data_IF_139906815482
#
_entry.id   IF_139906815482
#
_cell.length_a   1.000
_cell.length_b   1.000
_cell.length_c   1.000
_cell.angle_alpha   90.00
_cell.angle_beta   90.00
_cell.angle_gamma   90.00
#
_symmetry.space_group_name_H-M   'P 1'
#
loop_
_entity.id
_entity.type
_entity.pdbx_description
1 polymer ?
#
# COMPACT_ATOMS: atom_id res chain seq x y z
N UNK A 1 -47.24 -54.17 38.79
CA UNK A 1 -46.77 -54.78 37.56
C UNK A 1 -46.36 -52.75 36.97
N UNK A 2 -45.08 -52.34 37.04
CA UNK A 2 -44.73 -51.01 36.75
C UNK A 2 -44.20 -51.30 35.23
N UNK A 3 -45.11 -50.07 34.46
CA UNK A 3 -44.73 -49.92 33.06
C UNK A 3 -43.51 -48.88 32.81
N UNK A 4 -42.79 -48.86 32.75
CA UNK A 4 -42.02 -47.72 32.52
C UNK A 4 -41.72 -47.47 30.88
N UNK A 5 -42.15 -46.34 30.85
CA UNK A 5 -42.27 -45.10 29.42
C UNK A 5 -41.02 -44.79 29.52
N UNK A 6 -40.30 -45.00 28.56
CA UNK A 6 -38.99 -44.65 28.14
C UNK A 6 -39.09 -43.37 27.13
N UNK A 7 -39.14 -42.11 27.22
CA UNK A 7 -39.09 -40.95 26.58
C UNK A 7 -38.16 -40.90 25.42
N UNK A 8 -38.24 -41.07 24.29
CA UNK A 8 -36.93 -41.11 23.44
C UNK A 8 -37.10 -39.40 23.12
N UNK A 9 -35.89 -38.91 23.45
CA UNK A 9 -35.31 -37.35 22.83
C UNK A 9 -35.13 -37.71 21.63
N UNK A 10 -36.30 -36.86 20.27
CA UNK A 10 -35.45 -36.44 19.13
C UNK A 10 -34.29 -35.06 19.33
N UNK A 11 -32.92 -35.63 18.89
CA UNK A 11 -31.81 -34.63 18.73
C UNK A 11 -31.79 -33.86 17.19
N UNK A 12 -32.72 -33.17 16.98
CA UNK A 12 -32.73 -32.31 15.75
C UNK A 12 -31.27 -31.74 15.89
N UNK A 13 -30.59 -32.33 14.95
CA UNK A 13 -29.12 -31.63 14.28
C UNK A 13 -29.82 -30.68 13.39
N UNK A 14 -29.66 -29.52 14.47
CA UNK A 14 -29.72 -27.99 13.07
C UNK A 14 -27.71 -27.87 12.31
N UNK A 15 -27.92 -28.83 11.45
CA UNK A 15 -26.97 -27.85 10.22
C UNK A 15 -26.95 -26.49 10.22
N UNK A 16 -25.84 -26.18 10.83
CA UNK A 16 -25.43 -24.69 10.58
C UNK A 16 -25.04 -24.18 8.98
N UNK A 17 -25.82 -24.24 7.85
CA UNK A 17 -25.42 -23.74 6.76
C UNK A 17 -24.82 -22.36 6.79
N UNK A 18 -23.33 -22.37 6.84
CA UNK A 18 -22.65 -20.98 6.97
C UNK A 18 -22.57 -20.62 5.33
N UNK A 19 -23.25 -19.48 5.29
CA UNK A 19 -23.92 -19.05 4.74
C UNK A 19 -22.69 -18.15 3.96
N UNK A 20 -21.48 -18.63 3.25
CA UNK A 20 -20.83 -17.54 2.74
C UNK A 20 -21.27 -16.58 1.99
N UNK A 21 -21.00 -15.24 2.49
CA UNK A 21 -20.95 -14.16 1.47
C UNK A 21 -20.79 -14.19 0.45
N UNK A 22 -21.95 -13.60 -0.15
CA UNK A 22 -21.58 -13.68 -1.80
C UNK A 22 -20.31 -13.10 -2.38
N UNK A 23 -19.27 -13.75 -3.11
CA UNK A 23 -18.33 -12.89 -3.70
C UNK A 23 -18.78 -12.46 -4.41
N UNK A 24 -18.33 -10.65 -4.58
CA UNK A 24 -18.41 -10.40 -6.26
C UNK A 24 -19.40 -9.64 -6.88
N UNK A 25 -20.02 -8.48 -6.42
CA UNK A 25 -19.66 -7.04 -6.90
C UNK A 25 -18.44 -6.53 -7.39
N UNK A 26 -17.71 -6.81 -8.39
CA UNK A 26 -16.84 -6.00 -8.54
C UNK A 26 -16.97 -4.69 -7.88
N UNK A 27 -16.01 -3.79 -6.94
CA UNK A 27 -16.14 -2.72 -7.05
C UNK A 27 -16.17 -1.64 -8.30
N UNK A 28 -16.65 -0.57 -8.91
CA UNK A 28 -16.11 -0.43 -9.82
C UNK A 28 -14.83 0.43 -9.80
N UNK A 29 -13.78 -0.44 -10.59
CA UNK A 29 -12.28 0.31 -11.00
C UNK A 29 -12.46 1.89 -10.49
N UNK A 30 -12.22 2.53 -9.63
CA UNK A 30 -11.92 3.92 -9.37
C UNK A 30 -10.22 4.48 -10.50
N UNK A 31 -11.16 5.26 -10.85
CA UNK A 31 -10.06 6.50 -11.87
C UNK A 31 -9.99 7.56 -11.40
N UNK A 32 -9.19 8.04 -11.09
CA UNK A 32 -8.34 9.71 -10.72
C UNK A 32 -9.63 10.50 -12.10
N UNK A 33 -10.12 11.38 -11.72
CA UNK A 33 -10.72 12.23 -12.25
C UNK A 33 -9.33 13.17 -13.67
N UNK A 34 -9.58 12.79 -14.84
CA UNK A 34 -8.96 13.42 -15.36
C UNK A 34 -8.07 14.97 -15.74
N UNK A 35 -7.66 15.23 -14.73
CA UNK A 35 -6.89 16.71 -14.17
C UNK A 35 -6.11 17.04 -15.59
N UNK A 36 -5.68 18.30 -16.18
CA UNK A 36 -4.69 18.66 -16.94
C UNK A 36 -3.36 18.18 -16.13
N UNK A 37 -2.93 17.35 -16.20
CA UNK A 37 -1.63 16.82 -15.27
C UNK A 37 -0.13 17.10 -16.99
N UNK A 38 -0.82 18.07 -17.56
CA UNK A 38 0.30 17.97 -18.85
C UNK A 38 1.89 18.80 -18.21
N UNK A 39 2.99 17.88 -18.15
CA UNK A 39 4.06 18.45 -18.04
C UNK A 39 4.65 17.95 -16.48
N UNK A 40 3.56 17.11 -16.18
CA UNK A 40 4.21 16.29 -14.70
C UNK A 40 4.62 14.73 -15.23
N UNK A 41 5.71 14.41 -14.28
CA UNK A 41 6.19 13.31 -13.86
C UNK A 41 5.08 12.78 -13.14
N UNK A 42 5.63 10.95 -13.34
CA UNK A 42 5.08 10.15 -12.38
C UNK A 42 6.39 9.53 -11.67
N UNK A 43 6.40 9.29 -10.24
CA UNK A 43 7.20 8.24 -9.29
C UNK A 43 5.94 7.07 -8.90
N UNK A 44 6.76 5.95 -8.06
CA UNK A 44 6.12 5.20 -7.33
C UNK A 44 6.55 4.96 -6.32
N UNK A 45 6.31 4.33 -5.38
CA UNK A 45 6.71 4.32 -4.02
C UNK A 45 5.79 3.47 -3.29
N UNK A 46 6.45 2.59 -2.49
CA UNK A 46 5.41 1.61 -1.41
C UNK A 46 6.41 1.15 -0.15
N UNK A 47 6.02 1.74 0.90
CA UNK A 47 6.52 2.10 2.09
C UNK A 47 5.94 1.75 3.61
N UNK A 48 5.41 0.51 3.16
CA UNK A 48 3.83 0.20 4.17
C UNK A 48 2.51 0.94 3.73
N UNK A 49 1.68 1.37 4.86
CA UNK A 49 0.35 1.70 4.51
C UNK A 49 0.60 3.35 3.64
N UNK A 50 -0.04 2.80 2.68
CA UNK A 50 0.04 4.09 1.40
C UNK A 50 -1.09 5.16 2.05
N UNK A 51 -1.88 5.57 3.22
CA UNK A 51 -2.43 6.51 3.35
C UNK A 51 -1.02 7.50 4.39
N UNK A 52 -0.57 6.84 4.82
CA UNK A 52 0.73 7.84 5.48
C UNK A 52 1.85 8.00 4.37
N UNK A 53 2.22 7.41 3.37
CA UNK A 53 2.87 7.93 1.81
C UNK A 53 2.84 8.91 1.76
N UNK A 54 1.01 8.62 1.18
CA UNK A 54 0.20 9.48 0.28
C UNK A 54 0.01 10.99 0.83
N UNK A 55 -0.12 11.27 2.11
CA UNK A 55 0.41 12.36 3.17
C UNK A 55 1.81 13.15 2.94
N UNK A 56 2.61 12.17 3.37
CA UNK A 56 4.43 12.52 3.07
C UNK A 56 4.65 13.03 1.83
N UNK A 57 4.45 12.36 0.93
CA UNK A 57 4.46 13.07 -0.45
C UNK A 57 3.63 14.10 -0.89
N UNK A 58 2.29 14.33 -0.36
CA UNK A 58 1.52 15.56 -0.57
C UNK A 58 2.36 17.00 -0.32
N UNK A 59 3.12 16.90 1.38
CA UNK A 59 3.38 17.65 1.47
C UNK A 59 4.97 17.92 0.94
N UNK A 60 5.18 17.58 -0.06
CA UNK A 60 6.32 17.73 -0.71
C UNK A 60 6.45 18.97 -1.68
N UNK A 61 6.89 20.18 -1.74
CA UNK A 61 6.53 21.45 -2.54
C UNK A 61 7.23 20.85 -4.49
N UNK A 62 6.08 21.10 -4.65
CA UNK A 62 6.27 20.37 -6.53
C UNK A 62 5.63 19.22 -6.83
N UNK A 63 5.16 18.60 -5.43
CA UNK A 63 4.07 17.09 -5.56
C UNK A 63 2.88 18.09 -6.08
N UNK A 64 1.89 17.72 -6.83
CA UNK A 64 0.78 18.09 -7.34
C UNK A 64 -0.08 17.38 -6.77
N UNK A 65 -0.47 15.98 -6.92
CA UNK A 65 -1.37 14.83 -6.42
C UNK A 65 -0.22 13.62 -5.64
N UNK A 66 -1.18 12.77 -5.29
CA UNK A 66 -0.53 11.24 -5.13
C UNK A 66 -2.05 10.76 -5.04
N UNK A 67 -1.77 9.74 -5.95
CA UNK A 67 -2.90 8.45 -5.81
C UNK A 67 -2.40 6.99 -4.86
N UNK A 68 -3.05 6.68 -3.91
CA UNK A 68 -2.78 5.44 -2.98
C UNK A 68 -3.76 4.25 -4.16
N UNK A 69 -2.62 3.12 -4.22
CA UNK A 69 -3.08 2.45 -4.56
C UNK A 69 -1.80 0.98 -4.29
N UNK A 70 -1.96 -0.05 -5.66
CA UNK A 70 -1.03 -1.09 -5.23
C UNK A 70 -0.66 -1.37 -6.54
N UNK A 71 0.65 -1.96 -6.27
CA UNK A 71 1.89 -2.63 -7.41
C UNK A 71 2.84 -3.66 -7.09
N UNK A 72 3.45 -3.99 -7.93
CA UNK A 72 4.09 -4.94 -7.61
C UNK A 72 3.90 -6.39 -7.49
N UNK A 73 2.85 -6.60 -7.87
CA UNK A 73 1.91 -8.14 -7.99
C UNK A 73 1.61 -8.40 -9.15
N UNK A 74 0.48 -9.68 -9.18
CA UNK A 74 0.28 -10.16 -10.61
C UNK A 74 -1.16 -10.21 -10.57
N UNK A 75 -1.94 -9.99 -9.57
CA UNK A 75 -3.32 -10.08 -9.63
C UNK A 75 -3.85 -8.78 -10.51
N UNK A 76 -4.20 -8.76 -11.09
CA UNK A 76 -5.40 -8.11 -11.88
C UNK A 76 -6.34 -7.23 -11.14
N UNK A 77 -6.70 -6.46 -11.70
CA UNK A 77 -7.58 -5.43 -11.06
C UNK A 77 -8.13 -5.66 -9.77
N UNK A 78 -6.65 -5.67 -8.58
CA UNK A 78 -6.71 -5.95 -7.15
C UNK A 78 -7.76 -5.03 -6.35
N UNK A 79 -8.25 -5.40 -5.83
CA UNK A 79 -9.33 -4.32 -4.47
C UNK A 79 -8.41 -5.08 -3.19
N UNK A 80 -8.82 -4.03 -2.00
CA UNK A 80 -8.44 -3.92 -0.74
C UNK A 80 -9.04 -4.71 -0.17
N UNK A 81 -9.77 -5.98 -0.11
CA UNK A 81 -9.57 -7.04 0.39
C UNK A 81 -8.75 -8.05 0.48
N UNK A 82 -8.81 -8.62 -1.10
CA UNK A 82 -7.60 -9.15 -1.74
C UNK A 82 -6.06 -8.97 -1.01
N UNK A 83 -5.73 -7.93 -1.23
CA UNK A 83 -3.96 -6.82 -0.55
C UNK A 83 -4.44 -7.51 0.61
N UNK A 84 -5.48 -7.39 1.66
CA UNK A 84 -5.60 -7.59 2.70
C UNK A 84 -4.88 -9.29 2.82
N UNK A 85 -5.38 -10.06 2.56
CA UNK A 85 -4.66 -11.24 2.30
C UNK A 85 -3.50 -11.53 1.90
N UNK A 86 -2.82 -10.81 1.51
CA UNK A 86 -1.07 -10.93 1.28
C UNK A 86 -0.94 -12.21 0.13
N UNK A 87 -1.95 -12.25 -0.63
CA UNK A 87 -2.29 -13.45 -1.66
C UNK A 87 -1.62 -12.63 -3.19
N UNK A 88 -2.10 -11.09 -3.30
CA UNK A 88 -2.13 -10.91 -4.98
C UNK A 88 -0.86 -10.70 -5.59
N UNK A 89 0.21 -10.38 -4.41
CA UNK A 89 2.00 -10.26 -4.50
C UNK A 89 1.56 -8.70 -4.95
N UNK A 90 0.82 -7.72 -4.77
CA UNK A 90 0.90 -6.36 -4.70
C UNK A 90 1.17 -5.70 -3.40
N UNK A 91 1.89 -4.85 -3.00
CA UNK A 91 2.18 -4.31 -2.76
C UNK A 91 0.86 -2.93 -1.99
N UNK A 92 0.53 -2.24 -1.21
CA UNK A 92 0.26 -0.87 -1.27
C UNK A 92 1.61 0.41 -1.38
N UNK A 93 1.06 1.04 -2.74
CA UNK A 93 1.51 1.95 -3.06
C UNK A 93 1.39 3.32 -3.29
N UNK A 94 2.07 4.13 -3.90
CA UNK A 94 1.46 5.15 -4.15
C UNK A 94 2.06 5.49 -5.51
N UNK A 95 1.61 6.29 -6.17
CA UNK A 95 1.57 7.39 -7.49
C UNK A 95 1.47 8.47 -7.38
N UNK A 96 2.94 9.28 -7.07
CA UNK A 96 3.45 10.66 -6.97
C UNK A 96 3.32 11.03 -8.63
N UNK A 97 2.38 12.13 -8.48
CA UNK A 97 2.16 13.60 -9.52
C UNK A 97 3.58 14.43 -9.48
N UNK A 98 4.40 14.86 -9.99
CA UNK A 98 4.77 15.98 -9.56
C UNK A 98 5.77 17.04 -10.73
N UNK A 99 5.89 18.15 -10.68
CA UNK A 99 6.57 19.03 -11.73
C UNK A 99 7.97 18.76 -11.46
N UNK A 100 8.57 18.02 -12.63
CA UNK A 100 10.06 17.35 -12.75
C UNK A 100 11.16 19.56 -12.58
N UNK A 101 10.73 20.37 -12.48
CA UNK A 101 11.28 21.56 -12.77
C UNK A 101 11.57 22.00 -11.48
N UNK A 102 10.50 21.49 -10.26
CA UNK A 102 10.04 21.87 -9.05
C UNK A 102 11.20 21.36 -7.73
N UNK A 103 11.12 19.75 -8.13
CA UNK A 103 11.37 18.53 -7.57
C UNK A 103 11.74 17.67 -8.47
N UNK A 104 12.98 17.17 -8.22
CA UNK A 104 13.77 16.02 -8.80
C UNK A 104 13.11 14.70 -8.53
N UNK A 105 13.33 13.61 -8.79
CA UNK A 105 13.09 12.50 -8.89
C UNK A 105 14.18 12.18 -7.48
N UNK A 106 15.28 12.16 -7.87
CA UNK A 106 16.22 12.02 -6.62
C UNK A 106 15.71 12.41 -5.55
N UNK A 107 15.13 13.73 -5.40
CA UNK A 107 14.79 14.37 -4.36
C UNK A 107 13.63 13.44 -3.30
N UNK A 108 12.55 12.59 -4.52
CA UNK A 108 11.51 12.26 -3.99
C UNK A 108 11.87 10.56 -3.23
N UNK A 109 12.90 10.15 -4.00
CA UNK A 109 13.61 9.03 -3.49
C UNK A 109 14.33 9.14 -2.50
N UNK A 110 15.17 10.58 -2.32
CA UNK A 110 15.63 11.23 -0.64
C UNK A 110 14.05 11.16 0.42
N UNK A 111 13.39 11.69 -0.14
CA UNK A 111 11.69 11.75 0.55
C UNK A 111 11.41 10.12 1.31
N UNK A 112 11.29 9.04 0.28
CA UNK A 112 10.58 8.17 0.18
C UNK A 112 11.84 7.08 1.54
N UNK A 113 13.10 7.49 1.54
CA UNK A 113 13.86 6.84 2.38
C UNK A 113 13.77 7.51 3.48
N UNK A 114 13.18 8.61 3.50
CA UNK A 114 13.41 9.59 4.80
C UNK A 114 11.94 8.98 5.76
N UNK A 115 11.25 8.64 5.08
CA UNK A 115 9.82 8.41 5.71
C UNK A 115 9.45 7.22 6.66
N UNK A 116 9.87 6.25 6.03
CA UNK A 116 10.10 4.80 6.35
C UNK A 116 11.04 4.48 6.91
N UNK A 117 11.33 3.06 7.80
CA UNK A 117 12.11 2.18 8.49
C UNK A 117 12.93 1.16 7.16
N UNK A 118 13.48 1.73 6.24
CA UNK A 118 13.70 0.42 4.94
C UNK A 118 14.33 -0.55 5.34
N UNK A 119 14.69 -0.95 6.21
CA UNK A 119 15.55 -2.06 7.52
C UNK A 119 14.69 -3.39 7.56
N UNK A 120 12.93 -3.10 7.40
CA UNK A 120 12.12 -4.05 8.09
C UNK A 120 11.49 -4.83 6.44
N UNK A 121 11.51 -6.00 6.76
CA UNK A 121 10.97 -6.91 5.69
C UNK A 121 9.44 -7.11 5.97
N UNK A 122 8.32 -7.12 5.08
CA UNK A 122 7.03 -7.69 4.95
C UNK A 122 6.54 -6.71 6.40
N UNK A 123 7.31 -5.41 6.45
CA UNK A 123 6.67 -4.89 8.08
C UNK A 123 7.00 -3.63 7.71
N UNK A 124 6.18 -2.42 8.22
CA UNK A 124 6.47 -0.77 8.63
C UNK A 124 5.87 -0.14 9.91
N UNK A 125 6.06 -0.22 10.92
CA UNK A 125 6.00 -0.10 12.32
C UNK A 125 4.91 -0.89 12.46
N UNK A 126 3.34 -0.73 12.79
CA UNK A 126 2.80 -1.96 13.39
C UNK A 126 1.90 -2.58 12.54
N UNK A 127 2.34 -2.69 11.00
CA UNK A 127 1.74 -3.07 9.99
C UNK A 127 2.71 -4.41 9.77
N UNK A 128 1.71 -5.31 9.53
CA UNK A 128 2.50 -6.67 8.88
C UNK A 128 1.92 -7.57 8.13
N UNK A 129 2.63 -7.87 7.26
CA UNK A 129 2.53 -8.63 5.62
C UNK A 129 2.89 -8.00 4.39
N UNK A 130 3.33 -9.20 3.37
CA UNK A 130 3.73 -8.35 2.19
C UNK A 130 3.46 -7.27 1.42
N UNK A 131 1.88 -7.15 1.60
CA UNK A 131 1.96 -6.00 1.60
C UNK A 131 1.99 -4.27 1.99
N UNK A 132 2.99 -4.32 3.10
CA UNK A 132 3.40 -3.59 3.88
C UNK A 132 5.01 -3.28 3.50
N UNK A 133 5.39 -3.84 3.01
CA UNK A 133 7.07 -4.00 2.51
C UNK A 133 7.37 -2.55 1.28
N UNK A 134 8.46 -2.38 1.17
CA UNK A 134 9.61 -1.29 1.11
C UNK A 134 9.81 -1.73 -0.26
N UNK A 135 9.27 -0.98 -1.27
CA UNK A 135 9.44 -1.06 -3.10
C UNK A 135 9.94 0.74 -3.45
N UNK A 136 10.93 0.65 -4.05
CA UNK A 136 11.26 1.53 -4.81
C UNK A 136 11.16 1.29 -6.66
N UNK A 137 9.92 2.14 -7.07
CA UNK A 137 9.78 1.49 -8.38
C UNK A 137 10.87 2.16 -9.48
N UNK A 138 10.81 1.61 -10.64
CA UNK A 138 11.44 2.60 -11.73
C UNK A 138 10.55 2.11 -12.94
N UNK A 139 10.87 3.42 -13.69
CA UNK A 139 10.17 3.38 -14.88
C UNK A 139 10.88 3.31 -16.35
N UNK A 140 12.65 3.19 -15.92
CA UNK A 140 13.64 4.00 -17.02
C UNK A 140 14.86 3.33 -16.28
N UNK A 141 16.10 3.38 -16.62
CA UNK A 141 17.57 2.90 -16.17
C UNK A 141 17.80 3.96 -15.86
N UNK A 142 17.32 4.99 -15.92
CA UNK A 142 17.95 6.66 -15.17
C UNK A 142 17.60 6.52 -13.52
N UNK A 143 15.98 6.18 -13.52
CA UNK A 143 15.21 6.37 -12.28
C UNK A 143 16.20 4.87 -11.54
N UNK A 144 16.34 3.88 -12.16
CA UNK A 144 17.06 2.87 -11.26
C UNK A 144 18.25 3.60 -10.61
N UNK A 145 19.09 3.51 -11.50
CA UNK A 145 20.43 3.92 -10.83
C UNK A 145 20.47 5.30 -9.98
N UNK A 146 19.36 5.77 -10.39
CA UNK A 146 19.23 7.21 -8.92
C UNK A 146 18.89 6.17 -7.73
N UNK A 147 18.39 5.31 -7.50
CA UNK A 147 17.68 4.80 -6.07
C UNK A 147 18.85 4.19 -5.97
N UNK A 148 19.29 3.28 -6.70
CA UNK A 148 20.81 2.30 -6.50
C UNK A 148 21.72 3.33 -5.85
N UNK A 149 22.29 4.12 -6.80
CA UNK A 149 23.30 5.11 -6.05
C UNK A 149 23.07 5.46 -4.49
N UNK A 150 21.83 5.65 -4.74
CA UNK A 150 20.82 6.73 -2.78
C UNK A 150 20.91 5.00 -1.99
N UNK A 151 21.20 4.08 -2.50
CA UNK A 151 20.89 2.97 -1.72
C UNK A 151 22.40 2.63 -1.04
N UNK A 152 23.21 2.70 -1.96
CA UNK A 152 24.38 2.68 -1.74
C UNK A 152 25.28 3.53 -0.60
N UNK A 153 25.18 4.86 -1.52
CA UNK A 153 24.90 6.19 -0.09
C UNK A 153 24.49 6.10 1.44
N UNK A 154 23.75 5.39 1.08
CA UNK A 154 22.69 5.08 2.87
C UNK A 154 23.70 4.36 3.22
N UNK A 155 24.32 3.23 3.01
CA UNK A 155 24.67 2.44 3.60
C UNK A 155 26.10 2.86 3.74
N UNK A 156 26.84 3.29 3.23
CA UNK A 156 28.06 3.94 3.08
C UNK A 156 28.65 4.86 4.47
N UNK A 157 27.38 5.16 4.21
CA UNK A 157 27.31 6.34 5.56
C UNK A 157 26.50 5.73 6.77
N UNK A 158 26.10 4.38 6.41
CA UNK A 158 25.73 3.59 8.05
C UNK A 158 24.64 4.17 8.07
N UNK A 159 23.56 5.07 7.80
CA UNK A 159 22.59 5.66 8.00
C UNK A 159 21.86 4.59 9.00
N UNK A 160 21.39 3.44 8.56
CA UNK A 160 20.52 2.46 9.03
C UNK A 160 21.64 0.96 9.50
N UNK A 161 20.96 0.79 11.12
CA UNK A 161 22.03 -0.36 12.26
C UNK A 161 21.93 -1.65 10.95
N UNK A 162 20.92 -1.91 10.65
CA UNK A 162 20.59 -3.82 9.93
C UNK A 162 20.21 -3.30 8.07
N UNK A 163 20.67 -3.88 7.44
CA UNK A 163 21.03 -3.65 6.22
C UNK A 163 19.45 -3.31 5.54
N UNK A 164 20.03 -2.38 4.66
CA UNK A 164 18.41 -2.08 3.11
C UNK A 164 17.34 -3.44 3.22
N UNK A 165 16.68 -3.24 2.93
CA UNK A 165 15.85 -4.31 2.63
C UNK A 165 14.86 -4.29 1.36
N UNK A 166 14.75 -2.67 1.33
CA UNK A 166 13.70 -1.96 -0.09
C UNK A 166 14.26 -2.75 -1.20
N UNK A 167 13.16 -3.20 -1.96
CA UNK A 167 13.04 -4.03 -3.38
C UNK A 167 13.27 -2.67 -4.56
N UNK A 168 13.74 -3.26 -5.46
CA UNK A 168 14.30 -2.22 -6.80
C UNK A 168 13.75 -2.81 -7.70
N UNK A 169 12.53 -2.73 -8.34
CA UNK A 169 11.64 -2.96 -9.22
C UNK A 169 11.16 -2.18 -10.28
N UNK A 170 11.00 -3.00 -11.80
CA UNK A 170 10.28 -2.46 -13.00
C UNK A 170 8.81 -1.67 -12.45
N UNK A 171 8.33 -0.39 -12.74
CA UNK A 171 6.88 -0.45 -12.61
C UNK A 171 6.59 -1.60 -14.07
N UNK A 172 5.54 -2.46 -13.65
CA UNK A 172 4.54 -2.94 -14.54
C UNK A 172 3.38 -2.25 -14.67
N UNK A 173 2.70 -2.67 -13.98
CA UNK A 173 1.06 -1.84 -13.47
C UNK A 173 0.80 -1.06 -12.52
N UNK A 174 0.99 -0.14 -12.13
CA UNK A 174 -0.26 0.28 -10.93
C UNK A 174 -1.51 0.28 -10.81
N UNK A 175 -2.49 0.49 -10.04
CA UNK A 175 -3.75 0.01 -10.02
C UNK A 175 -4.15 0.34 -9.18
N UNK A 176 -5.23 2.06 -8.68
CA UNK A 176 -5.59 3.13 -8.06
C UNK A 176 -6.44 2.01 -7.17
N UNK A 177 -6.29 2.51 -5.51
CA UNK A 177 -7.11 1.62 -5.00
C UNK A 177 -8.51 2.62 -4.89
N UNK A 178 -9.58 2.27 -3.91
CA UNK A 178 -10.85 2.62 -4.20
C UNK A 178 -10.98 4.26 -3.37
N UNK A 179 -11.75 4.80 -3.85
CA UNK A 179 -12.08 6.36 -3.67
C UNK A 179 -12.19 6.35 -2.25
N UNK A 180 -12.63 5.62 -1.44
CA UNK A 180 -12.39 5.78 -0.16
C UNK A 180 -11.09 5.85 0.79
N UNK A 181 -9.71 5.40 0.29
CA UNK A 181 -8.90 5.25 0.56
C UNK A 181 -7.97 6.58 0.15
N UNK A 182 -8.60 7.43 -0.90
CA UNK A 182 -7.90 8.99 -1.07
C UNK A 182 -7.78 9.98 -0.07
N UNK A 183 -6.83 10.35 -0.22
CA UNK A 183 -6.57 11.85 0.90
C UNK A 183 -7.03 11.16 2.01
N UNK A 184 -6.83 10.15 2.60
CA UNK A 184 -7.48 9.16 3.75
C UNK A 184 -6.82 10.20 4.87
N UNK A 185 -5.37 10.49 5.08
CA UNK A 185 -5.71 10.76 6.80
C UNK A 185 -5.97 12.47 6.76
N UNK A 186 -6.17 13.43 5.28
CA UNK A 186 -7.00 14.67 5.72
C UNK A 186 -8.36 14.64 5.85
N UNK A 187 -9.05 13.37 5.28
CA UNK A 187 -10.29 12.94 5.66
C UNK A 187 -10.74 12.46 6.85
N UNK A 188 -9.51 12.26 7.93
CA UNK A 188 -9.68 11.02 9.16
C UNK A 188 -8.50 11.99 10.16
N UNK A 189 -8.46 13.03 10.08
CA UNK A 189 -7.70 13.25 11.17
C UNK A 189 -7.49 12.86 12.18
N UNK A 190 -8.96 12.58 12.97
CA UNK A 190 -9.06 12.12 14.33
C UNK A 190 -8.91 10.61 14.39
N UNK A 191 -8.95 9.66 13.19
CA UNK A 191 -8.76 8.14 13.18
C UNK A 191 -7.40 8.00 14.45
N UNK A 192 -7.60 6.88 15.59
CA UNK A 192 -6.98 6.59 16.40
C UNK A 192 -5.68 6.01 15.09
N UNK A 193 -5.74 5.07 14.22
CA UNK A 193 -4.60 4.86 13.60
C UNK A 193 -3.67 5.84 13.15
N UNK A 194 -4.51 6.57 12.54
CA UNK A 194 -3.82 7.77 12.18
C UNK A 194 -3.09 8.65 12.92
N UNK A 195 -3.35 9.06 13.87
CA UNK A 195 -2.65 10.04 15.00
C UNK A 195 -1.66 9.22 15.85
N UNK A 196 -1.75 8.22 15.65
CA UNK A 196 -0.44 6.82 15.84
C UNK A 196 0.53 6.47 14.96
N UNK A 197 0.15 6.87 13.60
CA UNK A 197 1.19 6.73 12.40
C UNK A 197 1.68 7.55 11.90
N UNK A 198 1.23 8.86 11.93
CA UNK A 198 1.37 9.85 11.00
C UNK A 198 2.89 10.81 11.93
N UNK A 199 3.52 10.61 11.04
CA UNK A 199 5.04 11.62 11.46
C UNK A 199 5.16 13.45 11.35
#
# INVERSE_FOLDING_TARGET
>A
MKLFLTLLSLVSLQTCISSTPPIDKKDPVWEPPLSEQKGLAKAYFAAGCFWCVEAVFESVKGVHEVYSGYAGGETKNPNYNQIGTGRTGHAEAVEVHYDPKVVSFGTLVQVFFGSHDPTTSNRQGPDRGSQYRSIAFYQNSSEREMIQDYIALLEKKEIFTNAIVTEVEPLDKFYFAEEYHQDYEKRNPNNPYVRRVSI
#
